data_IF_510260189837
#
_entry.id   IF_510260189837
#
_cell.length_a   1.000
_cell.length_b   1.000
_cell.length_c   1.000
_cell.angle_alpha   90.00
_cell.angle_beta   90.00
_cell.angle_gamma   90.00
#
_symmetry.space_group_name_H-M   'P 1'
#
loop_
_entity.id
_entity.type
_entity.pdbx_description
1 polymer ?
#
# COMPACT_ATOMS: atom_id res chain seq x y z
N UNK A 1 0.21 26.24 -13.02
CA UNK A 1 -0.70 24.99 -13.57
C UNK A 1 -1.44 24.63 -12.37
N UNK A 2 -2.44 24.05 -12.83
CA UNK A 2 -3.62 23.68 -11.24
C UNK A 2 -2.63 21.93 -11.02
N UNK A 3 -2.87 22.51 -8.92
CA UNK A 3 -2.62 20.49 -8.85
C UNK A 3 -2.91 19.47 -9.18
N UNK A 4 -3.57 19.31 -10.20
CA UNK A 4 -3.58 18.27 -10.82
C UNK A 4 -3.08 18.01 -11.86
N UNK A 5 -2.59 19.27 -12.51
CA UNK A 5 -1.67 19.33 -13.61
C UNK A 5 -0.11 18.78 -13.42
N UNK A 6 0.07 19.21 -12.35
CA UNK A 6 1.43 19.33 -11.55
C UNK A 6 1.82 17.68 -11.01
N UNK A 7 0.47 17.15 -10.27
CA UNK A 7 0.45 15.72 -9.65
C UNK A 7 1.22 15.14 -11.07
N UNK A 8 -0.07 15.14 -12.31
CA UNK A 8 0.12 14.38 -13.23
C UNK A 8 1.46 14.54 -13.60
N UNK A 9 2.09 15.37 -13.92
CA UNK A 9 3.52 15.71 -14.86
C UNK A 9 4.60 14.75 -13.83
N UNK A 10 4.43 15.12 -12.79
CA UNK A 10 5.35 14.62 -11.77
C UNK A 10 5.22 13.00 -11.62
N UNK A 11 4.20 12.16 -11.90
CA UNK A 11 4.40 11.32 -11.70
C UNK A 11 4.46 10.64 -13.01
N UNK A 12 4.15 11.35 -14.36
CA UNK A 12 4.87 10.99 -15.43
C UNK A 12 6.00 10.72 -15.70
N UNK A 13 6.71 12.04 -15.44
CA UNK A 13 8.09 12.09 -15.38
C UNK A 13 8.85 11.02 -14.94
N UNK A 14 8.43 10.13 -13.85
CA UNK A 14 8.74 9.68 -13.07
C UNK A 14 8.28 8.31 -13.68
N UNK A 15 7.65 7.89 -14.87
CA UNK A 15 6.71 6.93 -15.62
C UNK A 15 6.02 5.97 -14.72
N UNK A 16 5.50 6.07 -13.40
CA UNK A 16 4.58 5.70 -12.59
C UNK A 16 3.11 5.83 -12.94
N UNK A 17 2.34 6.60 -13.65
CA UNK A 17 1.07 7.25 -14.06
C UNK A 17 0.93 6.01 -14.48
N UNK A 18 -0.31 5.55 -14.56
CA UNK A 18 -0.98 4.43 -15.24
C UNK A 18 -2.32 5.31 -16.26
N UNK A 19 -3.48 5.66 -15.46
CA UNK A 19 -4.74 5.96 -15.66
C UNK A 19 -5.35 7.12 -14.87
N UNK A 20 -6.01 8.11 -15.79
CA UNK A 20 -7.23 8.89 -14.47
C UNK A 20 -8.21 7.69 -14.60
N UNK A 21 -8.57 7.40 -13.12
CA UNK A 21 -9.78 6.71 -12.79
C UNK A 21 -11.33 7.92 -12.63
N UNK A 22 -12.15 7.16 -13.35
CA UNK A 22 -13.93 8.00 -13.38
C UNK A 22 -13.87 8.09 -11.54
N UNK A 23 -14.14 9.26 -10.95
CA UNK A 23 -14.39 9.56 -9.39
C UNK A 23 -14.79 10.36 -8.83
N UNK A 24 -16.57 10.58 -8.65
CA UNK A 24 -17.49 11.54 -8.51
C UNK A 24 -16.86 12.20 -7.22
N UNK A 25 -16.58 11.88 -6.27
CA UNK A 25 -15.95 12.44 -5.24
C UNK A 25 -14.53 12.48 -5.12
N UNK A 26 -14.28 12.84 -6.07
CA UNK A 26 -12.90 13.78 -6.08
C UNK A 26 -12.67 14.54 -7.56
N UNK A 27 -11.61 15.08 -7.45
CA UNK A 27 -11.08 16.75 -7.92
C UNK A 27 -10.24 15.89 -9.05
N UNK A 28 -9.10 15.10 -8.92
CA UNK A 28 -8.74 13.73 -9.31
C UNK A 28 -8.47 12.65 -8.36
N UNK A 29 -8.74 11.44 -9.75
CA UNK A 29 -8.35 10.20 -9.17
C UNK A 29 -7.17 9.67 -9.57
N UNK A 30 -5.87 9.50 -9.95
CA UNK A 30 -4.55 8.67 -10.67
C UNK A 30 -4.65 7.63 -10.07
N UNK A 31 -4.30 6.42 -10.96
CA UNK A 31 -3.86 5.71 -10.31
C UNK A 31 -2.41 5.31 -11.30
N UNK A 32 -1.16 4.43 -10.23
CA UNK A 32 -0.19 4.54 -10.36
C UNK A 32 0.22 3.13 -10.12
N UNK A 33 1.51 3.00 -11.05
CA UNK A 33 2.25 1.41 -10.51
C UNK A 33 3.37 1.79 -9.74
N UNK A 34 3.20 1.86 -8.53
CA UNK A 34 4.98 1.91 -7.74
C UNK A 34 5.23 0.80 -6.59
N UNK A 35 6.03 0.18 -6.85
CA UNK A 35 7.38 -0.22 -8.04
C UNK A 35 6.01 -0.94 -8.99
N UNK A 36 6.98 -1.83 -10.19
CA UNK A 36 6.28 -2.19 -10.93
C UNK A 36 5.23 -3.16 -10.50
N UNK A 37 4.45 -3.64 -10.88
CA UNK A 37 3.51 -4.61 -10.62
C UNK A 37 2.62 -3.95 -9.24
N UNK A 38 2.95 -3.01 -8.44
CA UNK A 38 2.13 -2.12 -7.47
C UNK A 38 1.62 -0.98 -7.95
N UNK A 39 -0.22 -1.37 -7.51
CA UNK A 39 -1.04 -0.23 -7.83
C UNK A 39 -1.45 0.43 -6.92
N UNK A 40 -1.45 1.69 -6.89
CA UNK A 40 -1.83 2.48 -5.72
C UNK A 40 -2.70 3.74 -6.20
N UNK A 41 -3.31 4.18 -5.70
CA UNK A 41 -4.31 5.64 -6.00
C UNK A 41 -3.69 6.98 -5.26
N UNK A 42 -3.68 7.50 -5.92
CA UNK A 42 -3.80 9.51 -5.90
C UNK A 42 -4.19 9.88 -5.95
N UNK A 43 -5.24 10.50 -5.38
CA UNK A 43 -6.69 11.40 -4.98
C UNK A 43 -6.88 12.32 -3.87
N UNK A 44 -7.02 13.15 -4.77
CA UNK A 44 -7.41 14.79 -4.39
C UNK A 44 -9.40 14.46 -4.30
N UNK A 45 -9.52 14.76 -2.96
CA UNK A 45 -11.19 14.60 -2.89
C UNK A 45 -11.50 16.05 -2.72
N UNK A 46 -12.82 16.17 -3.48
CA UNK A 46 -13.58 17.12 -3.39
C UNK A 46 -13.49 17.81 -2.13
N UNK A 47 -13.88 19.21 -2.39
CA UNK A 47 -13.77 20.11 -0.96
C UNK A 47 -12.35 20.06 0.24
N UNK A 48 -11.65 19.47 -0.42
CA UNK A 48 -10.81 19.04 0.75
C UNK A 48 -9.08 19.01 0.06
N UNK A 49 -8.51 20.36 1.08
CA UNK A 49 -6.79 20.49 0.88
C UNK A 49 -6.20 19.74 1.09
N UNK A 50 -6.35 18.50 0.72
CA UNK A 50 -5.71 17.33 0.76
C UNK A 50 -5.58 16.50 -0.48
N UNK A 51 -4.54 15.57 -0.25
CA UNK A 51 -4.02 14.59 -1.48
C UNK A 51 -3.65 12.97 -0.63
N UNK A 52 -4.66 11.86 -1.08
CA UNK A 52 -4.46 11.23 -0.09
C UNK A 52 -3.76 9.99 -0.95
N UNK A 53 -3.01 8.99 -1.05
CA UNK A 53 -2.13 8.23 -1.28
C UNK A 53 -2.45 7.22 -0.73
N UNK A 54 -2.63 6.13 -1.09
CA UNK A 54 -3.64 4.94 -0.61
C UNK A 54 -2.85 3.87 -1.57
N UNK A 55 -3.40 2.20 -0.74
CA UNK A 55 -3.40 0.92 -1.46
C UNK A 55 -4.50 0.05 -0.92
N UNK A 56 -5.15 -0.50 -1.42
CA UNK A 56 -5.93 -1.64 -0.83
C UNK A 56 -5.47 -3.15 -0.66
N UNK A 57 -5.11 -3.83 -0.09
CA UNK A 57 -4.47 -5.37 -0.75
C UNK A 57 -6.00 -6.26 0.36
N UNK A 58 -5.87 -7.29 -0.68
CA UNK A 58 -6.65 -8.36 -0.41
C UNK A 58 -5.27 -9.58 -0.02
N UNK A 59 -5.68 -10.15 0.78
CA UNK A 59 -4.72 -10.88 1.70
C UNK A 59 -4.89 -12.49 1.03
N UNK A 60 -3.86 -12.93 0.48
CA UNK A 60 -4.33 -14.74 -0.24
C UNK A 60 -5.38 -15.77 0.40
N UNK A 61 -5.82 -16.22 -0.40
CA UNK A 61 -6.49 -17.43 0.14
C UNK A 61 -5.74 -18.20 1.18
N UNK A 62 -4.70 -18.54 0.65
CA UNK A 62 -3.99 -19.34 0.83
C UNK A 62 -3.53 -18.32 2.52
N UNK A 63 -2.78 -17.72 2.45
CA UNK A 63 -2.56 -17.18 3.97
C UNK A 63 -3.68 -16.97 4.64
N UNK A 64 -5.06 -16.56 4.21
CA UNK A 64 -6.15 -16.70 5.27
C UNK A 64 -6.62 -18.07 5.71
N UNK A 65 -6.81 -19.14 5.26
CA UNK A 65 -6.36 -20.48 5.09
C UNK A 65 -5.48 -20.86 6.33
N UNK A 66 -4.13 -20.54 6.62
CA UNK A 66 -3.32 -20.78 7.32
C UNK A 66 -3.44 -20.08 8.54
N UNK A 67 -4.19 -18.79 8.63
CA UNK A 67 -4.60 -17.99 9.42
C UNK A 67 -5.74 -18.39 10.43
N UNK A 68 -6.74 -19.12 9.52
CA UNK A 68 -7.97 -19.78 10.47
C UNK A 68 -7.38 -21.01 10.93
N UNK A 69 -6.53 -22.22 10.61
CA UNK A 69 -6.08 -22.90 11.33
C UNK A 69 -5.09 -23.00 12.30
N UNK A 70 -4.85 -21.65 12.61
CA UNK A 70 -3.48 -21.20 13.58
C UNK A 70 -4.52 -21.02 15.00
N UNK A 71 -3.49 -20.74 16.26
CA UNK A 71 -4.05 -20.52 17.86
C UNK A 71 -4.42 -19.66 17.39
N UNK A 72 -5.27 -18.91 18.23
CA UNK A 72 -6.45 -17.18 19.42
C UNK A 72 -5.07 -16.87 19.23
N UNK A 73 -3.73 -17.44 20.27
CA UNK A 73 -2.63 -16.38 20.37
C UNK A 73 -2.02 -15.97 19.26
N UNK A 74 -1.40 -17.06 18.41
CA UNK A 74 -1.03 -17.02 16.92
C UNK A 74 -1.66 -15.64 16.34
N UNK A 75 -2.55 -15.85 16.12
CA UNK A 75 -4.06 -14.64 15.18
C UNK A 75 -3.63 -13.44 15.87
N UNK A 76 -3.59 -13.46 17.25
CA UNK A 76 -3.60 -12.31 17.92
C UNK A 76 -2.11 -11.33 17.84
N UNK A 77 -1.33 -12.02 18.19
CA UNK A 77 -0.17 -11.61 18.05
C UNK A 77 -0.25 -10.94 16.55
N UNK A 78 0.03 -11.89 15.51
CA UNK A 78 -0.13 -11.35 14.85
C UNK A 78 -0.46 -9.90 13.98
N UNK A 79 -1.84 -9.83 14.46
CA UNK A 79 -2.71 -8.67 13.99
C UNK A 79 -2.20 -7.30 15.08
N UNK A 80 -1.59 -7.80 16.36
CA UNK A 80 -1.00 -6.35 17.57
C UNK A 80 0.17 -6.33 16.47
N UNK A 81 0.99 -7.46 16.14
CA UNK A 81 2.73 -6.40 15.19
C UNK A 81 2.52 -5.95 13.51
N UNK A 82 1.21 -6.23 12.63
CA UNK A 82 0.36 -5.60 11.97
C UNK A 82 0.57 -4.37 12.18
N UNK A 83 -0.45 -3.93 13.42
CA UNK A 83 -0.92 -2.53 13.61
C UNK A 83 0.32 -1.49 14.14
N UNK A 84 1.17 -2.10 15.28
CA UNK A 84 2.19 -1.97 16.26
C UNK A 84 3.10 -1.44 15.01
N UNK A 85 3.40 -1.87 13.94
CA UNK A 85 4.23 -1.88 12.42
C UNK A 85 3.88 -0.67 11.81
N UNK A 86 2.61 -0.87 11.17
CA UNK A 86 1.77 0.24 10.92
C UNK A 86 1.78 1.58 11.09
N UNK A 87 1.82 1.60 12.70
CA UNK A 87 1.60 2.57 13.29
C UNK A 87 3.28 3.24 13.42
N UNK A 88 3.86 2.70 13.49
CA UNK A 88 5.43 3.06 13.25
C UNK A 88 6.47 3.36 11.96
N UNK A 89 5.09 3.43 11.05
CA UNK A 89 5.51 3.90 9.54
C UNK A 89 4.86 5.36 9.58
N UNK A 90 4.40 5.77 10.44
CA UNK A 90 3.65 6.90 10.70
C UNK A 90 2.57 6.83 9.55
N UNK A 91 1.71 5.61 8.85
CA UNK A 91 0.35 5.50 8.59
C UNK A 91 -0.53 5.92 8.83
N UNK A 92 -1.95 5.99 8.08
CA UNK A 92 -2.86 5.83 8.17
C UNK A 92 -3.47 4.26 7.93
N UNK A 93 -4.17 3.17 8.77
CA UNK A 93 -4.31 2.21 8.09
C UNK A 93 -5.91 1.83 8.35
N UNK A 94 -6.22 0.92 7.89
CA UNK A 94 -7.87 0.21 7.91
C UNK A 94 -7.41 -1.30 7.82
N UNK A 95 -7.69 -2.05 8.67
CA UNK A 95 -8.06 -3.98 8.87
C UNK A 95 -9.36 -4.03 8.57
N UNK A 96 -9.62 -4.81 7.90
CA UNK A 96 -10.45 -6.11 7.69
C UNK A 96 -10.14 -7.03 7.93
N UNK A 97 -10.80 -7.55 9.66
CA UNK A 97 -11.08 -8.47 10.20
C UNK A 97 -12.02 -9.46 10.28
N UNK A 98 -12.26 -10.55 10.22
CA UNK A 98 -12.92 -11.32 10.39
C UNK A 98 -12.58 -12.87 11.14
N UNK A 99 -13.21 -13.44 12.23
CA UNK A 99 -13.03 -14.31 13.00
C UNK A 99 -11.61 -14.43 13.35
N UNK A 100 -10.80 -13.23 13.50
CA UNK A 100 -9.57 -12.77 14.27
C UNK A 100 -8.23 -12.97 13.00
N UNK A 101 -8.96 -13.44 11.77
CA UNK A 101 -8.02 -13.40 10.03
C UNK A 101 -8.37 -12.28 9.78
N UNK A 102 -6.98 -11.67 9.37
CA UNK A 102 -6.94 -10.45 8.38
C UNK A 102 -7.53 -10.80 7.31
N UNK A 103 -8.40 -10.24 6.42
CA UNK A 103 -9.32 -10.61 5.29
C UNK A 103 -8.37 -9.45 3.79
N UNK A 104 -8.35 -8.08 4.52
CA UNK A 104 -7.88 -7.12 3.80
C UNK A 104 -7.46 -5.63 4.47
N UNK A 105 -6.39 -5.36 3.65
CA UNK A 105 -5.94 -4.31 4.63
C UNK A 105 -5.98 -2.79 3.55
N UNK A 106 -5.73 -1.79 4.68
CA UNK A 106 -5.88 -0.38 3.38
C UNK A 106 -4.89 0.27 4.13
N UNK A 107 -3.70 0.55 3.73
CA UNK A 107 -2.68 1.86 4.03
C UNK A 107 -2.80 3.10 3.46
N UNK A 108 -2.75 4.44 3.83
CA UNK A 108 -3.09 5.82 3.25
C UNK A 108 -2.20 6.78 3.87
N UNK A 109 -1.61 7.73 2.98
CA UNK A 109 -1.08 8.34 4.28
C UNK A 109 -1.44 9.82 2.73
N UNK A 110 -1.24 11.17 4.18
CA UNK A 110 -2.22 12.36 3.26
C UNK A 110 -0.75 13.72 3.18
N UNK A 111 -1.50 13.90 2.15
CA UNK A 111 -0.02 15.50 1.72
C UNK A 111 -1.00 16.71 1.82
N UNK A 112 -0.94 17.39 2.42
CA UNK A 112 -2.04 19.14 2.47
C UNK A 112 -0.94 19.57 1.09
N UNK A 113 -2.15 20.54 0.85
CA UNK A 113 -1.66 21.31 -0.64
C UNK A 113 -0.84 21.76 -0.37
N UNK A 114 -0.50 22.84 1.28
CA UNK A 114 0.98 23.85 1.22
C UNK A 114 1.81 22.99 1.46
N UNK A 115 1.83 22.26 1.64
CA UNK A 115 3.14 20.95 1.66
C UNK A 115 3.59 20.32 0.46
N UNK A 116 2.57 20.64 -0.63
CA UNK A 116 2.99 19.62 -2.02
C UNK A 116 3.89 19.94 -2.34
N UNK A 117 4.93 18.82 -2.85
CA UNK A 117 5.99 18.96 -4.00
C UNK A 117 6.11 17.76 -4.27
N UNK A 118 6.68 17.90 -5.22
CA UNK A 118 7.27 16.30 -5.81
C UNK A 118 8.33 15.20 -4.78
N UNK A 119 9.10 16.01 -4.31
CA UNK A 119 9.50 15.46 -3.31
C UNK A 119 8.81 14.73 -2.19
N UNK A 120 7.81 15.50 -1.47
CA UNK A 120 6.80 15.24 -0.54
C UNK A 120 5.93 14.10 -1.43
N UNK A 121 5.56 14.43 -2.61
CA UNK A 121 4.74 12.99 -3.01
C UNK A 121 5.17 11.71 -3.19
N UNK A 122 6.53 12.01 -3.91
CA UNK A 122 7.31 10.93 -4.14
C UNK A 122 7.34 10.27 -2.82
N UNK A 123 8.52 10.89 -1.34
CA UNK A 123 8.34 10.57 -0.35
C UNK A 123 7.29 9.86 0.22
N UNK A 124 5.99 9.85 0.27
CA UNK A 124 4.75 9.56 1.02
C UNK A 124 4.58 8.52 -0.16
N UNK A 125 4.39 8.14 -1.19
CA UNK A 125 4.48 6.80 -2.02
C UNK A 125 5.26 6.01 -1.56
N UNK A 126 6.74 5.92 -1.59
CA UNK A 126 7.71 5.40 -1.01
C UNK A 126 7.18 5.12 0.55
N UNK A 127 6.50 5.54 1.34
CA UNK A 127 6.15 5.50 2.64
C UNK A 127 4.76 4.17 2.31
N UNK A 128 3.75 4.48 1.80
CA UNK A 128 2.48 3.36 1.78
C UNK A 128 3.15 2.61 1.20
N UNK A 129 4.13 2.48 0.15
CA UNK A 129 4.18 1.42 -0.31
C UNK A 129 5.19 0.29 0.60
N UNK A 130 6.09 0.81 1.14
CA UNK A 130 6.80 0.32 2.41
C UNK A 130 5.70 -0.08 3.48
N UNK A 131 5.21 0.21 3.82
CA UNK A 131 4.01 -0.38 5.10
C UNK A 131 3.10 -1.54 4.46
N UNK A 132 3.12 -1.35 3.34
CA UNK A 132 2.38 -2.20 2.56
C UNK A 132 2.90 -3.43 2.46
N UNK A 133 4.61 -3.63 1.84
CA UNK A 133 5.60 -4.26 1.97
C UNK A 133 6.00 -5.11 3.02
N UNK A 134 5.72 -4.23 4.15
CA UNK A 134 5.66 -5.13 5.84
C UNK A 134 4.88 -5.63 5.88
N UNK A 135 3.84 -5.56 5.74
CA UNK A 135 2.45 -6.51 6.24
C UNK A 135 2.61 -7.62 4.97
N UNK A 136 3.46 -7.52 3.60
CA UNK A 136 3.57 -8.77 2.94
C UNK A 136 4.51 -9.39 3.73
N UNK A 137 5.32 -8.94 4.52
CA UNK A 137 6.83 -9.43 4.86
C UNK A 137 6.09 -10.24 6.38
N UNK A 138 5.65 -9.98 6.81
CA UNK A 138 5.02 -10.70 8.17
C UNK A 138 3.80 -11.41 8.39
N UNK A 139 3.32 -11.51 6.90
CA UNK A 139 2.06 -12.60 6.22
C UNK A 139 3.24 -13.48 5.82
N UNK A 140 4.19 -13.38 5.13
CA UNK A 140 5.05 -14.71 4.78
C UNK A 140 5.88 -15.50 6.04
N UNK A 141 6.11 -14.42 6.83
CA UNK A 141 7.04 -15.01 8.25
C UNK A 141 6.06 -15.65 9.08
N UNK A 142 5.16 -15.51 9.05
CA UNK A 142 3.95 -15.55 9.97
C UNK A 142 3.25 -17.07 9.33
N UNK A 143 2.86 -17.33 8.68
CA UNK A 143 2.24 -18.03 7.65
C UNK A 143 2.76 -18.45 6.64
N UNK A 144 4.08 -18.68 5.95
CA UNK A 144 4.66 -18.87 5.15
C UNK A 144 4.59 -18.37 3.83
N UNK A 145 5.89 -18.23 3.15
CA UNK A 145 6.04 -17.51 1.69
C UNK A 145 5.60 -18.58 0.69
N UNK A 146 4.18 -18.21 0.17
CA UNK A 146 3.77 -19.02 -1.44
C UNK A 146 3.88 -18.37 -2.68
N UNK A 147 5.54 -18.36 -2.77
CA UNK A 147 6.16 -18.28 -3.49
C UNK A 147 7.22 -19.34 -3.70
N UNK A 148 7.48 -20.07 -2.83
CA UNK A 148 8.36 -20.96 -2.07
C UNK A 148 8.08 -22.89 -3.21
N UNK A 149 6.61 -22.58 -4.03
CA UNK A 149 6.29 -23.73 -5.31
C UNK A 149 6.74 -23.95 -6.30
N UNK A 150 7.48 -22.54 -6.92
CA UNK A 150 7.52 -22.14 -8.28
C UNK A 150 8.95 -21.70 -8.37
N UNK A 151 10.45 -21.93 -7.42
CA UNK A 151 11.53 -20.75 -7.62
C UNK A 151 12.67 -21.82 -8.24
N UNK A 152 12.63 -21.70 -9.13
CA UNK A 152 14.16 -21.97 -9.46
C UNK A 152 15.01 -20.67 -8.90
N UNK A 153 16.47 -20.92 -8.60
CA UNK A 153 17.10 -19.63 -7.63
C UNK A 153 17.21 -18.33 -8.46
N UNK A 154 16.64 -17.64 -8.20
CA UNK A 154 16.44 -16.22 -8.65
C UNK A 154 18.17 -15.86 -7.93
N UNK A 155 18.86 -15.53 -8.85
CA UNK A 155 20.52 -14.54 -8.94
C UNK A 155 20.31 -13.69 -8.05
N UNK A 156 20.76 -13.61 -6.57
CA UNK A 156 20.86 -12.31 -5.73
C UNK A 156 21.65 -11.28 -6.35
N UNK A 157 21.27 -10.53 -7.40
CA UNK A 157 22.24 -9.58 -8.06
C UNK A 157 21.45 -8.42 -8.76
N UNK A 158 19.98 -8.47 -8.07
CA UNK A 158 19.16 -7.33 -7.83
C UNK A 158 19.15 -6.03 -6.52
N UNK A 159 19.99 -5.51 -6.64
CA UNK A 159 20.11 -4.33 -5.21
C UNK A 159 18.98 -2.86 -5.74
N UNK A 160 18.38 -3.42 -6.83
CA UNK A 160 17.37 -1.90 -6.97
C UNK A 160 16.08 -3.21 -7.62
N UNK A 161 14.95 -2.26 -6.67
CA UNK A 161 14.02 -2.78 -7.36
C UNK A 161 13.27 -1.68 -6.56
#
# INVERSE_FOLDING_TARGET
MTIEQDVKNWLADECVFREKAADENADFHFVIEFPKDNVMDVVKPKEKDVIVIGCATQVAPEHISLMQNASPQEKNKFLFDVSTNLNLFLVDYELKVDQDTLQQYVVTDNIYEDGLTKDALFKTIKRVFKAKLHCIMLLNYDFGNLNNNNSKPHNENSMFV
#
